data_IF_157590171709
#
_entry.id   IF_157590171709
#
_cell.length_a   1.000
_cell.length_b   1.000
_cell.length_c   1.000
_cell.angle_alpha   90.00
_cell.angle_beta   90.00
_cell.angle_gamma   90.00
#
_symmetry.space_group_name_H-M   'P 1'
#
loop_
_entity.id
_entity.type
_entity.pdbx_description
1 polymer ?
#
# COMPACT_ATOMS: atom_id res chain seq x y z
N UNK A 1 -5.30 22.04 -18.82
CA UNK A 1 -5.04 20.70 -18.38
C UNK A 1 -3.10 20.91 -17.59
N UNK A 2 -2.87 20.77 -16.38
CA UNK A 2 -1.58 21.24 -16.02
C UNK A 2 -1.29 19.24 -15.18
N UNK A 3 -0.10 19.16 -15.53
CA UNK A 3 0.45 17.93 -14.95
C UNK A 3 2.06 18.14 -14.01
N UNK A 4 2.10 17.82 -12.61
CA UNK A 4 3.01 17.33 -12.05
C UNK A 4 3.76 16.16 -11.55
N UNK A 5 5.24 16.14 -11.73
CA UNK A 5 5.22 14.78 -11.28
C UNK A 5 5.92 15.27 -9.71
N UNK A 6 5.56 14.50 -8.83
CA UNK A 6 6.17 14.54 -7.39
C UNK A 6 7.56 13.88 -7.56
N UNK A 7 7.91 15.01 -6.70
CA UNK A 7 9.29 14.53 -6.74
C UNK A 7 9.86 13.44 -5.64
N UNK A 8 9.83 12.02 -5.78
CA UNK A 8 9.78 10.97 -5.34
C UNK A 8 10.79 9.81 -6.06
N UNK A 9 11.23 9.18 -5.27
CA UNK A 9 12.01 8.13 -6.01
C UNK A 9 10.60 7.33 -6.89
N UNK A 10 11.18 6.43 -7.90
CA UNK A 10 10.28 6.19 -9.40
C UNK A 10 10.12 4.92 -8.44
N UNK A 11 8.39 4.38 -8.48
CA UNK A 11 8.06 3.46 -8.14
C UNK A 11 8.57 1.64 -9.17
N UNK A 12 9.18 0.61 -8.74
CA UNK A 12 9.53 -0.33 -9.30
C UNK A 12 8.21 -0.28 -10.30
N UNK A 13 6.96 -0.95 -9.25
CA UNK A 13 5.68 -0.90 -10.37
C UNK A 13 5.04 -0.45 -9.11
N UNK A 14 4.40 0.89 -9.10
CA UNK A 14 3.47 1.86 -8.87
C UNK A 14 2.13 1.48 -9.60
N UNK A 15 0.98 1.21 -8.24
CA UNK A 15 -0.36 0.21 -8.33
C UNK A 15 -1.57 0.92 -7.63
N UNK A 16 -2.69 0.58 -7.53
CA UNK A 16 -3.31 1.01 -6.81
C UNK A 16 -3.68 2.67 -5.87
N UNK A 17 -3.78 3.58 -6.60
CA UNK A 17 -3.85 4.89 -6.02
C UNK A 17 -4.88 5.19 -5.26
N UNK A 18 -5.04 5.39 -4.54
CA UNK A 18 -6.39 5.91 -3.51
C UNK A 18 -6.26 6.90 -2.79
N UNK A 19 -7.53 7.70 -2.91
CA UNK A 19 -7.68 8.63 -2.32
C UNK A 19 -8.33 8.84 -0.55
N UNK A 20 -7.30 9.28 0.30
CA UNK A 20 -8.03 9.04 1.56
C UNK A 20 -8.94 10.19 2.28
N UNK A 21 -10.12 10.84 1.78
CA UNK A 21 -10.39 11.46 2.95
C UNK A 21 -10.27 12.10 3.43
N UNK A 22 -10.13 11.11 4.92
CA UNK A 22 -9.75 11.52 6.00
C UNK A 22 -8.65 12.15 6.30
N UNK A 23 -7.53 12.00 6.06
CA UNK A 23 -5.74 11.91 6.16
C UNK A 23 -5.84 13.07 5.29
N UNK A 24 -6.84 13.30 4.24
CA UNK A 24 -6.52 13.78 3.21
C UNK A 24 -4.75 13.69 2.17
N UNK A 25 -4.44 12.45 2.15
CA UNK A 25 -3.25 11.80 1.36
C UNK A 25 -3.98 11.08 0.37
N UNK A 26 -3.21 11.03 -0.69
CA UNK A 26 -2.88 10.03 -1.33
C UNK A 26 -2.49 8.54 -1.20
N UNK A 27 -2.68 7.39 -1.01
CA UNK A 27 -1.62 6.21 -1.09
C UNK A 27 -2.00 5.60 -1.81
N UNK A 28 -0.46 4.80 -2.42
CA UNK A 28 -0.44 4.13 -3.56
C UNK A 28 0.51 2.81 -3.20
N UNK A 29 0.72 1.84 -3.79
CA UNK A 29 1.75 0.49 -3.31
C UNK A 29 2.76 0.29 -4.21
N UNK A 30 3.97 0.10 -4.04
CA UNK A 30 4.94 -0.53 -4.96
C UNK A 30 5.14 -1.81 -5.01
N UNK A 31 4.47 -2.53 -5.71
CA UNK A 31 4.41 -3.75 -5.79
C UNK A 31 5.33 -4.22 -5.71
N UNK A 32 6.60 -4.40 -6.33
CA UNK A 32 8.13 -5.39 -6.23
C UNK A 32 8.99 -4.60 -5.49
N UNK A 33 8.83 -3.48 -4.71
CA UNK A 33 9.54 -2.74 -4.03
C UNK A 33 8.70 -3.20 -2.24
N UNK A 34 7.50 -3.67 -2.58
CA UNK A 34 6.83 -3.94 -1.01
C UNK A 34 6.84 -3.09 -0.16
N UNK A 35 6.15 -1.97 -1.28
CA UNK A 35 6.10 -0.31 -0.27
C UNK A 35 4.85 0.33 -0.15
N UNK A 36 4.15 0.64 0.68
CA UNK A 36 3.01 1.41 0.73
C UNK A 36 3.23 3.10 0.79
N UNK A 37 3.05 3.67 0.07
CA UNK A 37 3.26 5.32 -0.34
C UNK A 37 2.52 6.38 0.19
N UNK A 38 2.56 6.95 0.36
CA UNK A 38 1.74 8.55 0.91
C UNK A 38 2.13 9.74 0.07
N UNK A 39 1.42 10.61 -0.14
CA UNK A 39 1.68 12.05 -0.18
C UNK A 39 0.39 12.29 0.58
N UNK A 40 1.29 14.03 1.07
CA UNK A 40 0.24 14.66 1.73
C UNK A 40 0.44 16.57 0.39
N UNK A 41 -0.76 16.82 0.06
CA UNK A 41 -0.58 17.77 -0.94
C UNK A 41 -0.43 19.02 -0.07
N UNK A 42 -0.90 19.18 1.29
CA UNK A 42 -1.02 20.32 2.31
C UNK A 42 0.21 20.89 2.23
N UNK A 43 1.49 20.24 1.79
CA UNK A 43 2.96 19.99 2.72
C UNK A 43 3.42 19.84 1.72
N UNK A 44 3.28 19.44 0.87
CA UNK A 44 4.41 18.43 -0.29
C UNK A 44 5.06 16.65 0.25
N UNK A 45 4.78 16.79 1.49
CA UNK A 45 5.10 15.56 2.29
C UNK A 45 5.00 14.35 1.49
N UNK A 46 6.40 13.12 1.05
CA UNK A 46 5.68 12.11 0.53
C UNK A 46 7.04 11.33 1.50
N UNK A 47 6.07 9.49 1.79
CA UNK A 47 6.70 8.70 2.86
C UNK A 47 6.57 7.68 2.16
N UNK A 48 7.62 6.90 2.02
CA UNK A 48 7.16 5.47 2.07
C UNK A 48 7.25 4.66 3.45
N UNK A 49 6.72 3.61 3.50
CA UNK A 49 6.11 2.65 4.69
C UNK A 49 6.52 0.94 4.14
N UNK A 50 7.28 0.77 4.70
CA UNK A 50 8.11 -0.76 4.62
C UNK A 50 6.48 -1.66 4.75
N UNK A 51 6.29 -2.71 4.44
CA UNK A 51 5.50 -3.78 4.27
C UNK A 51 6.28 -5.05 4.74
N UNK A 52 5.41 -5.60 5.84
CA UNK A 52 6.17 -6.49 5.76
C UNK A 52 5.21 -8.00 5.36
N UNK A 53 5.91 -7.73 3.81
CA UNK A 53 5.56 -9.18 2.77
C UNK A 53 6.38 -8.98 1.84
N UNK A 54 6.66 -10.08 0.71
CA UNK A 54 7.09 -10.10 -0.60
C UNK A 54 6.73 -8.76 -1.49
N UNK A 55 5.57 -8.70 -1.46
CA UNK A 55 5.09 -8.37 -2.33
C UNK A 55 3.62 -7.66 -1.86
N UNK A 56 3.28 -6.07 -2.18
CA UNK A 56 1.96 -6.15 -2.04
C UNK A 56 1.04 -5.60 -3.32
N UNK A 57 -0.17 -6.04 -3.60
CA UNK A 57 -0.75 -5.92 -4.53
C UNK A 57 -1.32 -4.37 -5.19
N UNK A 58 -2.42 -4.30 -3.26
CA UNK A 58 -3.33 -3.16 -3.69
C UNK A 58 -3.52 -3.25 -2.54
N UNK A 59 -4.26 -1.67 -2.19
CA UNK A 59 -4.72 -1.39 -0.56
C UNK A 59 -6.21 -1.16 -0.53
N UNK A 60 -6.81 -1.01 0.35
CA UNK A 60 -7.94 -0.23 0.44
C UNK A 60 -8.19 0.36 1.72
N UNK A 61 -9.48 1.49 1.89
CA UNK A 61 -9.41 1.93 3.66
C UNK A 61 -10.60 1.63 4.10
N UNK A 62 -10.29 0.80 5.14
CA UNK A 62 -11.38 0.32 6.22
C UNK A 62 -12.50 1.42 6.58
N UNK A 63 -13.51 1.20 6.77
CA UNK A 63 -14.27 1.56 7.28
C UNK A 63 -14.61 2.52 9.20
N UNK A 64 -13.57 1.28 9.50
CA UNK A 64 -13.65 1.49 11.34
C UNK A 64 -11.80 2.30 11.58
N UNK A 65 -11.40 2.54 10.47
CA UNK A 65 -9.92 3.17 10.63
C UNK A 65 -8.61 2.02 9.78
N UNK A 66 -7.56 2.74 9.37
CA UNK A 66 -6.58 1.71 8.82
C UNK A 66 -6.79 1.29 7.77
N UNK A 67 -5.80 0.37 7.16
CA UNK A 67 -5.94 0.03 5.42
C UNK A 67 -6.13 -1.31 5.86
N UNK A 68 -7.09 -2.11 4.69
CA UNK A 68 -6.44 -3.83 4.12
C UNK A 68 -5.53 -3.56 3.21
N UNK A 69 -4.22 -4.17 3.23
CA UNK A 69 -3.39 -4.90 2.26
C UNK A 69 -3.54 -5.90 1.84
N UNK A 70 -3.43 -6.27 0.41
CA UNK A 70 -3.63 -7.80 -0.39
C UNK A 70 -1.84 -7.79 -0.42
N UNK A 71 -1.46 -8.52 0.43
CA UNK A 71 -0.38 -9.22 0.09
C UNK A 71 -0.23 -10.35 -0.50
N UNK A 72 1.16 -10.79 -1.27
CA UNK A 72 1.50 -12.41 -1.42
C UNK A 72 1.54 -13.45 -0.67
N UNK A 73 1.34 -13.15 0.81
CA UNK A 73 1.22 -14.18 1.85
C UNK A 73 -0.07 -13.77 2.59
N UNK A 74 -1.35 -12.98 1.91
CA UNK A 74 -2.21 -13.05 2.40
C UNK A 74 -3.03 -11.47 2.66
N UNK A 75 -4.22 -11.13 3.44
CA UNK A 75 -4.69 -10.02 3.76
C UNK A 75 -4.00 -9.46 5.20
N UNK A 76 -3.81 -8.46 4.96
CA UNK A 76 -3.22 -7.65 6.72
C UNK A 76 -4.11 -6.46 6.39
N UNK A 77 -4.04 -6.57 7.97
CA UNK A 77 -4.93 -5.02 8.71
C UNK A 77 -3.60 -4.08 9.12
N UNK A 78 -3.62 -2.55 8.46
CA UNK A 78 -2.48 -1.85 8.40
C UNK A 78 -2.85 -0.54 9.11
N UNK A 79 -1.96 -0.04 10.40
CA UNK A 79 -2.38 1.50 10.83
C UNK A 79 -1.28 2.04 10.59
N UNK A 80 -1.54 3.07 10.14
CA UNK A 80 -0.70 4.56 9.28
C UNK A 80 -0.13 5.37 10.44
N UNK A 81 -0.91 5.27 11.34
CA UNK A 81 0.02 6.37 12.48
C UNK A 81 0.58 5.12 13.69
N UNK A 82 0.79 3.70 13.82
CA UNK A 82 1.54 3.02 14.55
C UNK A 82 2.44 2.32 13.21
N UNK A 83 2.17 2.41 11.96
CA UNK A 83 2.93 1.53 10.78
C UNK A 83 2.79 0.33 11.64
N UNK A 84 1.66 -0.21 12.15
CA UNK A 84 1.32 -2.00 12.42
C UNK A 84 0.78 -2.36 11.95
N UNK A 85 1.49 -3.69 11.10
CA UNK A 85 0.72 -4.69 10.19
C UNK A 85 0.20 -5.42 11.16
N UNK A 86 -0.89 -6.05 10.60
CA UNK A 86 -1.45 -7.63 11.49
C UNK A 86 -1.88 -8.28 10.33
N UNK A 87 -1.58 -9.57 10.35
CA UNK A 87 -2.28 -10.51 9.24
C UNK A 87 -3.78 -11.15 10.09
N UNK A 88 -4.61 -10.57 8.75
CA UNK A 88 -6.18 -10.72 9.25
C UNK A 88 -6.46 -12.72 8.84
N UNK A 89 -6.34 -12.90 7.55
CA UNK A 89 -6.74 -13.75 6.71
C UNK A 89 -5.65 -14.49 5.42
N UNK A 90 -5.26 -15.43 5.21
CA UNK A 90 -4.76 -15.85 4.11
C UNK A 90 -6.07 -16.31 3.21
N UNK A 91 -6.69 -15.55 1.99
CA UNK A 91 -7.82 -15.37 1.45
C UNK A 91 -7.98 -16.94 -0.17
N UNK A 92 -6.52 -17.61 0.35
CA UNK A 92 -6.35 -19.11 -1.11
C UNK A 92 -5.21 -19.99 -0.05
N UNK A 93 -6.08 -20.32 1.23
CA UNK A 93 -5.04 -21.52 1.83
C UNK A 93 -5.04 -22.86 1.52
N UNK A 94 -3.76 -23.13 1.03
CA UNK A 94 -3.17 -24.12 0.38
C UNK A 94 -3.08 -24.23 -1.18
N UNK A 95 -3.26 -22.82 -1.63
CA UNK A 95 -3.05 -22.86 -3.19
C UNK A 95 -1.52 -22.61 -3.23
N UNK A 96 -1.31 -23.12 -3.58
CA UNK A 96 0.43 -23.51 -4.16
C UNK A 96 0.44 -22.40 -5.26
N UNK A 97 1.12 -21.30 -5.07
CA UNK A 97 1.26 -20.16 -5.85
C UNK A 97 2.02 -20.77 -7.53
N UNK A 98 1.55 -19.90 -8.38
CA UNK A 98 2.06 -20.39 -9.72
C UNK A 98 3.42 -20.53 -9.58
N UNK A 99 3.99 -21.39 -10.53
CA UNK A 99 5.03 -22.00 -10.60
C UNK A 99 5.92 -20.85 -10.48
N UNK A 100 7.33 -20.78 -10.22
CA UNK A 100 8.05 -19.80 -9.98
C UNK A 100 9.01 -19.88 -11.71
N UNK A 101 8.41 -18.76 -12.57
CA UNK A 101 9.37 -18.46 -13.79
C UNK A 101 10.79 -17.92 -13.47
#
# INVERSE_FOLDING_TARGET
MRIEALDCAPARLGESPVWCGRSRRLWWVDVLASALWSYDPKDGTIAAHKVAARRIGSLALRKAGGWLLACDDGLHIYDPETKKQRFLTDPEPGATGPPEE
#
